data_IF_498739136793
#
_entry.id   IF_498739136793
#
_cell.length_a   1.000
_cell.length_b   1.000
_cell.length_c   1.000
_cell.angle_alpha   90.00
_cell.angle_beta   90.00
_cell.angle_gamma   90.00
#
_symmetry.space_group_name_H-M   'P 1'
#
loop_
_entity.id
_entity.type
_entity.pdbx_description
1 polymer ?
#
# COMPACT_ATOMS: atom_id res chain seq x y z
N UNK A 1 9.73 15.84 2.19
CA UNK A 1 8.11 16.20 2.26
C UNK A 1 7.66 15.13 1.05
N UNK A 2 7.31 14.40 1.38
CA UNK A 2 5.98 13.38 0.97
C UNK A 2 4.78 14.29 0.43
N UNK A 3 4.01 13.65 -0.25
CA UNK A 3 2.55 14.38 -0.64
C UNK A 3 1.69 13.99 0.28
N UNK A 4 0.66 14.09 0.71
CA UNK A 4 -0.37 13.56 1.73
C UNK A 4 -1.20 13.00 0.88
N UNK A 5 -1.76 11.66 1.40
CA UNK A 5 -2.69 10.87 1.14
C UNK A 5 -4.10 11.34 0.73
N UNK A 6 -4.69 11.61 -0.36
CA UNK A 6 -5.62 12.30 -0.47
C UNK A 6 -7.06 11.31 -1.48
N UNK A 7 -8.52 11.68 -1.49
CA UNK A 7 -8.99 10.89 -1.92
C UNK A 7 -8.49 10.74 -3.40
N UNK A 8 -7.48 11.65 -4.05
CA UNK A 8 -6.96 11.77 -5.49
C UNK A 8 -6.03 10.67 -5.65
N UNK A 9 -5.85 10.20 -4.76
CA UNK A 9 -4.89 8.85 -4.51
C UNK A 9 -5.82 7.55 -4.59
N UNK A 10 -7.13 7.93 -4.84
CA UNK A 10 -7.68 6.12 -4.60
C UNK A 10 -7.90 5.84 -5.99
N UNK A 11 -7.45 4.70 -6.30
CA UNK A 11 -7.22 4.13 -7.92
C UNK A 11 -6.22 4.02 -8.31
N UNK A 12 -4.72 4.46 -7.58
CA UNK A 12 -3.12 4.75 -7.68
C UNK A 12 -3.31 3.33 -7.48
N UNK A 13 -1.63 2.63 -8.46
CA UNK A 13 -0.98 1.34 -7.92
C UNK A 13 -0.25 1.98 -6.84
N UNK A 14 -0.12 1.28 -6.00
CA UNK A 14 1.03 0.81 -4.74
C UNK A 14 1.98 -0.39 -4.95
N UNK A 15 3.39 0.27 -5.06
CA UNK A 15 4.70 -0.42 -5.28
C UNK A 15 5.27 -0.58 -4.26
N UNK A 16 6.46 -1.17 -4.13
CA UNK A 16 7.38 -1.72 -3.72
C UNK A 16 8.45 -0.41 -3.51
N UNK A 17 9.45 0.13 -2.95
CA UNK A 17 10.84 0.62 -3.67
C UNK A 17 11.85 -0.08 -4.94
N UNK A 18 11.29 -1.45 -4.38
CA UNK A 18 11.91 -2.42 -6.36
C UNK A 18 11.09 -2.24 -7.22
N UNK A 19 9.87 -1.40 -7.25
CA UNK A 19 8.88 -1.35 -8.16
C UNK A 19 7.88 -2.20 -8.27
N UNK A 20 8.02 -3.39 -7.48
CA UNK A 20 6.92 -4.56 -7.62
C UNK A 20 5.48 -3.77 -7.14
N UNK A 21 4.70 -3.98 -8.19
CA UNK A 21 3.31 -3.72 -7.79
C UNK A 21 2.89 -5.08 -6.53
N UNK A 22 1.87 -3.84 -5.50
CA UNK A 22 1.77 -4.50 -4.49
C UNK A 22 -0.09 -4.48 -3.81
N UNK A 23 -0.51 -3.47 -4.87
CA UNK A 23 -1.96 -3.08 -5.11
C UNK A 23 -2.19 -2.41 -5.26
N UNK A 24 -3.27 -1.61 -4.86
CA UNK A 24 -4.61 -0.33 -5.69
C UNK A 24 -5.12 0.08 -4.23
N UNK A 25 -5.08 1.70 -3.98
CA UNK A 25 -5.39 2.27 -3.02
C UNK A 25 -6.75 1.87 -3.61
N UNK A 26 -8.24 1.21 -2.38
CA UNK A 26 -9.45 1.01 -2.68
C UNK A 26 -10.15 2.29 -1.82
N UNK A 27 -9.10 3.19 -1.10
CA UNK A 27 -9.91 4.44 -0.04
C UNK A 27 -8.83 5.12 0.78
N UNK A 28 -9.34 6.25 0.33
CA UNK A 28 -8.32 7.30 1.64
C UNK A 28 -8.97 7.88 3.01
N UNK A 29 -9.51 7.39 3.94
CA UNK A 29 -9.63 8.25 4.96
C UNK A 29 -8.70 8.64 6.25
N UNK A 30 -8.90 10.34 6.41
CA UNK A 30 -7.98 11.01 7.48
C UNK A 30 -6.80 10.68 7.24
N UNK A 31 -5.81 10.78 5.61
CA UNK A 31 -4.87 10.58 5.61
C UNK A 31 -4.19 9.70 5.69
N UNK A 32 -5.20 8.12 5.70
CA UNK A 32 -4.70 6.78 5.78
C UNK A 32 -5.37 6.08 4.56
N UNK A 33 -4.47 5.28 3.53
CA UNK A 33 -5.05 4.70 2.38
C UNK A 33 -4.97 3.06 2.62
N UNK A 34 -6.45 2.70 2.59
CA UNK A 34 -6.76 1.63 2.47
C UNK A 34 -6.12 0.73 0.92
N UNK A 35 -5.26 -0.13 1.00
CA UNK A 35 -4.56 -0.36 -0.69
C UNK A 35 -5.38 -2.12 -0.27
N UNK A 36 -6.03 -2.68 -1.55
CA UNK A 36 -6.44 -4.22 -1.84
C UNK A 36 -5.29 -4.67 -2.48
N UNK A 37 -4.22 -5.38 -1.90
CA UNK A 37 -3.51 -6.38 -2.12
C UNK A 37 -3.95 -6.93 -3.45
N UNK A 38 -2.98 -7.50 -4.00
CA UNK A 38 -2.99 -8.31 -5.43
C UNK A 38 -2.83 -9.58 -5.21
N UNK A 39 -3.30 -10.38 -5.29
CA UNK A 39 -3.58 -11.96 -4.82
C UNK A 39 -2.12 -12.53 -4.99
N UNK A 40 -1.56 -11.92 -5.71
CA UNK A 40 0.09 -12.72 -6.11
C UNK A 40 0.79 -11.99 -5.50
N UNK A 41 1.14 -10.52 -4.78
CA UNK A 41 1.65 -10.04 -3.67
C UNK A 41 1.64 -10.46 -2.13
N UNK A 42 0.14 -10.88 -1.99
CA UNK A 42 -0.80 -11.40 -0.50
C UNK A 42 -0.04 -12.47 -0.76
N UNK A 43 0.53 -13.51 -1.41
CA UNK A 43 0.41 -14.79 -1.48
C UNK A 43 2.41 -14.80 -1.01
N UNK A 44 2.91 -13.66 -1.36
CA UNK A 44 4.38 -13.68 -0.94
C UNK A 44 4.53 -12.90 0.49
N UNK A 45 3.79 -12.08 0.71
CA UNK A 45 3.66 -11.10 2.04
C UNK A 45 3.24 -12.22 3.17
N UNK A 46 2.26 -13.04 3.05
CA UNK A 46 2.12 -14.01 3.63
C UNK A 46 2.72 -15.11 4.11
N UNK A 47 3.78 -15.63 2.97
CA UNK A 47 4.75 -16.54 3.18
C UNK A 47 5.90 -16.33 3.95
N UNK A 48 5.95 -14.99 3.76
CA UNK A 48 7.50 -14.46 4.48
C UNK A 48 7.35 -13.64 5.78
N UNK A 49 6.54 -13.03 6.35
CA UNK A 49 5.84 -12.47 7.06
C UNK A 49 5.02 -12.64 8.81
N UNK A 50 4.56 -13.93 8.01
CA UNK A 50 3.50 -14.56 9.03
C UNK A 50 2.55 -13.52 9.61
N UNK A 51 1.74 -12.72 8.64
CA UNK A 51 0.48 -11.92 8.75
C UNK A 51 -0.55 -12.30 9.45
N UNK A 52 -0.71 -12.94 10.77
CA UNK A 52 -2.04 -13.28 11.09
C UNK A 52 -2.53 -12.12 11.84
N UNK A 53 -2.69 -11.19 10.61
CA UNK A 53 -3.96 -10.18 10.83
C UNK A 53 -5.13 -10.18 10.64
N UNK A 54 -5.87 -10.69 11.15
CA UNK A 54 -7.89 -11.03 11.12
C UNK A 54 -8.11 -9.69 10.26
N UNK A 55 -8.66 -10.34 9.51
CA UNK A 55 -9.36 -9.14 8.25
C UNK A 55 -8.74 -9.27 6.71
N UNK A 56 -9.27 -10.22 6.03
CA UNK A 56 -8.34 -10.27 4.72
C UNK A 56 -8.70 -9.50 3.62
N UNK A 57 -8.88 -7.92 4.02
CA UNK A 57 -9.31 -6.99 3.01
C UNK A 57 -8.85 -5.80 2.54
N UNK A 58 -8.08 -5.41 2.88
CA UNK A 58 -7.40 -3.84 3.04
C UNK A 58 -6.05 -3.67 3.94
N UNK A 59 -4.80 -3.46 2.99
CA UNK A 59 -3.46 -3.31 3.95
C UNK A 59 -3.45 -1.74 3.98
N UNK A 60 -3.35 -1.38 5.15
CA UNK A 60 -3.47 0.40 5.70
C UNK A 60 -2.30 1.33 5.50
N UNK A 61 -1.63 2.27 4.75
CA UNK A 61 -0.92 2.43 4.52
C UNK A 61 -1.01 4.43 4.91
N UNK A 62 -0.13 4.43 5.91
CA UNK A 62 0.14 6.29 6.13
C UNK A 62 1.34 6.79 5.55
N UNK A 63 1.24 8.09 5.92
CA UNK A 63 1.69 9.05 5.33
C UNK A 63 3.44 8.37 5.78
N UNK A 64 3.79 7.92 6.88
CA UNK A 64 4.94 7.57 7.12
C UNK A 64 5.55 6.24 6.67
N UNK A 65 4.70 5.44 6.06
CA UNK A 65 5.15 4.50 5.59
C UNK A 65 5.31 4.59 3.60
N UNK A 66 5.11 5.83 3.33
CA UNK A 66 5.15 6.12 2.31
C UNK A 66 6.59 6.86 2.48
N UNK A 67 7.22 6.40 0.89
CA UNK A 67 8.51 7.18 0.27
C UNK A 67 8.20 8.20 -0.44
N UNK A 68 7.23 8.21 -1.50
CA UNK A 68 6.78 8.77 -2.31
C UNK A 68 5.49 8.91 -3.03
N UNK A 69 5.15 9.38 -3.43
CA UNK A 69 3.34 9.61 -4.31
C UNK A 69 4.15 10.66 -5.36
N UNK A 70 3.82 10.10 -6.54
CA UNK A 70 3.98 10.88 -8.12
C UNK A 70 2.76 9.86 -8.76
N UNK A 71 3.01 9.33 -9.87
CA UNK A 71 2.45 8.59 -10.68
C UNK A 71 1.78 7.14 -10.05
N UNK A 72 2.41 6.18 -9.20
CA UNK A 72 2.39 5.56 -8.16
C UNK A 72 2.82 5.56 -7.07
N UNK A 73 1.87 5.13 -5.43
CA UNK A 73 2.26 4.96 -4.34
C UNK A 73 3.48 4.48 -4.27
N UNK A 74 4.55 4.72 -3.77
CA UNK A 74 5.68 4.26 -3.13
C UNK A 74 5.83 4.07 -2.33
N UNK A 75 5.86 2.58 -1.24
CA UNK A 75 5.90 2.81 0.22
C UNK A 75 7.34 2.69 0.47
N UNK A 76 7.78 3.05 1.69
CA UNK A 76 8.96 2.99 2.55
C UNK A 76 9.17 1.45 3.22
N UNK A 77 9.85 0.28 2.50
CA UNK A 77 10.09 -0.33 3.32
C UNK A 77 10.64 -1.83 2.51
N UNK A 78 11.33 -2.48 3.20
CA UNK A 78 11.82 -3.40 2.65
C UNK A 78 10.94 -4.56 2.64
N UNK A 79 9.52 -5.37 2.19
CA UNK A 79 8.81 -6.72 2.39
C UNK A 79 9.38 -7.94 2.15
#
# INVERSE_FOLDING_TARGET
>A
MTAPLTDDDVGKTVVDPDGKELGIVATVDDGTAHVDPNPSVAEQLLASVGWEGEDEEDYVVTEDMLERIDNEVVLRGTL
#
